data_IF_640607730952
#
_entry.id   IF_640607730952
#
_cell.length_a   1.000
_cell.length_b   1.000
_cell.length_c   1.000
_cell.angle_alpha   90.00
_cell.angle_beta   90.00
_cell.angle_gamma   90.00
#
_symmetry.space_group_name_H-M   'P 1'
#
loop_
_entity.id
_entity.type
_entity.pdbx_description
1 polymer ?
#
# COMPACT_ATOMS: atom_id res chain seq x y z
N UNK A 1 -17.74 -14.70 6.56
CA UNK A 1 -17.62 -12.80 6.22
C UNK A 1 -16.36 -12.95 5.99
N UNK A 2 -16.24 -11.86 4.70
CA UNK A 2 -14.93 -12.23 3.86
C UNK A 2 -14.67 -10.15 4.21
N UNK A 3 -13.23 -10.51 4.17
CA UNK A 3 -12.82 -8.79 3.50
C UNK A 3 -12.42 -8.70 2.20
N UNK A 4 -12.42 -7.52 1.49
CA UNK A 4 -12.23 -7.46 -0.02
C UNK A 4 -11.10 -6.55 0.26
N UNK A 5 -9.93 -6.94 -0.29
CA UNK A 5 -8.81 -6.33 -0.70
C UNK A 5 -8.66 -6.39 -2.20
N UNK A 6 -7.46 -4.86 -2.49
CA UNK A 6 -7.19 -4.78 -3.73
C UNK A 6 -5.72 -5.35 -3.66
N UNK A 7 -5.40 -5.86 -5.32
CA UNK A 7 -5.45 -5.65 -6.51
C UNK A 7 -7.17 -6.43 -7.09
N UNK A 8 -8.18 -5.60 -7.42
CA UNK A 8 -9.05 -6.55 -7.92
C UNK A 8 -9.02 -6.50 -9.53
N UNK A 9 -9.53 -7.78 -10.64
CA UNK A 9 -9.12 -7.71 -11.32
C UNK A 9 -10.32 -7.69 -12.48
N UNK A 10 -10.83 -7.06 -13.23
CA UNK A 10 -11.49 -7.25 -13.84
C UNK A 10 -11.62 -7.32 -15.49
N UNK A 11 -12.37 -7.51 -16.42
CA UNK A 11 -12.67 -6.92 -18.21
C UNK A 11 -12.84 -5.52 -18.13
N UNK A 12 -12.35 -4.54 -18.76
CA UNK A 12 -12.89 -3.32 -18.62
C UNK A 12 -13.97 -3.09 -19.34
N UNK A 13 -14.71 -3.77 -20.23
CA UNK A 13 -16.04 -3.68 -20.37
C UNK A 13 -16.95 -4.24 -19.62
N UNK A 14 -16.71 -5.09 -19.06
CA UNK A 14 -17.42 -5.33 -17.63
C UNK A 14 -17.79 -4.25 -16.56
N UNK A 15 -16.66 -3.44 -15.90
CA UNK A 15 -16.46 -2.60 -14.91
C UNK A 15 -16.74 -0.95 -15.18
N UNK A 16 -16.92 -0.91 -16.93
CA UNK A 16 -17.42 0.16 -17.83
C UNK A 16 -18.92 0.03 -17.20
N UNK A 17 -19.72 -0.79 -17.94
CA UNK A 17 -20.91 -1.47 -17.60
C UNK A 17 -21.62 -1.65 -16.22
N UNK A 18 -20.77 -1.81 -15.55
CA UNK A 18 -21.14 -2.13 -13.99
C UNK A 18 -21.21 -0.43 -12.93
N UNK A 19 -19.87 0.11 -13.59
CA UNK A 19 -19.97 1.68 -13.23
C UNK A 19 -21.08 2.54 -13.76
N UNK A 20 -21.66 2.33 -15.06
CA UNK A 20 -22.55 2.90 -16.07
C UNK A 20 -23.93 2.52 -15.33
N UNK A 21 -24.13 1.24 -15.00
CA UNK A 21 -25.46 1.22 -14.41
C UNK A 21 -25.68 1.89 -12.90
N UNK A 22 -24.56 1.37 -11.92
CA UNK A 22 -24.56 2.00 -11.12
C UNK A 22 -24.71 3.26 -10.63
N UNK A 23 -24.42 4.40 -11.31
CA UNK A 23 -24.31 5.93 -11.74
C UNK A 23 -25.82 6.11 -11.90
N UNK A 24 -26.49 5.29 -13.41
CA UNK A 24 -28.23 5.57 -13.60
C UNK A 24 -28.63 4.56 -12.52
N UNK A 25 -28.57 3.80 -11.85
CA UNK A 25 -29.50 3.59 -10.46
C UNK A 25 -29.39 4.41 -9.31
N UNK A 26 -28.22 5.41 -8.89
CA UNK A 26 -27.70 5.91 -7.98
C UNK A 26 -27.21 4.95 -6.84
N UNK A 27 -26.76 3.88 -7.40
CA UNK A 27 -26.12 2.99 -6.48
C UNK A 27 -25.10 3.35 -6.01
N UNK A 28 -24.54 3.49 -4.36
CA UNK A 28 -22.97 3.87 -4.30
C UNK A 28 -22.29 2.51 -3.94
N UNK A 29 -21.77 1.85 -4.60
CA UNK A 29 -20.41 0.63 -4.46
C UNK A 29 -19.61 1.07 -4.03
N UNK A 30 -19.23 0.35 -3.26
CA UNK A 30 -17.97 0.20 -2.00
C UNK A 30 -16.80 -0.06 -2.77
N UNK A 31 -16.49 -1.01 -3.51
CA UNK A 31 -15.51 -1.36 -4.39
C UNK A 31 -16.00 -2.35 -5.68
N UNK A 32 -14.74 -2.41 -6.50
CA UNK A 32 -15.08 -2.79 -7.73
C UNK A 32 -16.34 -3.97 -8.06
N UNK A 33 -16.03 -4.89 -6.59
CA UNK A 33 -16.67 -6.35 -7.01
C UNK A 33 -18.23 -6.29 -6.69
N UNK A 34 -18.18 -5.10 -5.52
CA UNK A 34 -19.65 -4.86 -5.72
C UNK A 34 -20.62 -4.34 -6.51
N UNK A 35 -19.78 -3.76 -7.14
CA UNK A 35 -20.54 -3.18 -8.87
C UNK A 35 -20.39 -4.30 -9.87
N UNK A 36 -19.70 -4.67 -10.11
CA UNK A 36 -19.86 -6.25 -10.87
C UNK A 36 -20.85 -7.24 -10.65
N UNK A 37 -21.23 -7.62 -9.25
CA UNK A 37 -21.94 -8.55 -8.67
C UNK A 37 -23.51 -7.73 -8.91
N UNK A 38 -23.54 -6.57 -8.72
CA UNK A 38 -24.65 -6.00 -8.83
C UNK A 38 -25.34 -6.20 -10.22
N UNK A 39 -24.66 -6.19 -11.20
CA UNK A 39 -24.85 -6.52 -12.35
C UNK A 39 -25.19 -7.86 -13.34
N UNK A 40 -25.04 -8.75 -11.64
CA UNK A 40 -25.22 -10.06 -11.95
C UNK A 40 -24.12 -10.89 -12.51
N UNK A 41 -23.24 -9.90 -12.88
CA UNK A 41 -21.61 -10.98 -13.19
C UNK A 41 -21.22 -11.56 -12.00
N UNK A 42 -20.90 -12.68 -12.10
CA UNK A 42 -20.45 -13.93 -10.66
C UNK A 42 -18.77 -13.46 -10.80
N UNK A 43 -18.23 -12.87 -9.33
CA UNK A 43 -17.26 -12.83 -8.83
C UNK A 43 -16.59 -14.09 -8.15
N UNK A 44 -14.92 -13.84 -8.38
CA UNK A 44 -14.66 -14.88 -7.35
C UNK A 44 -13.65 -14.69 -6.64
N UNK A 45 -13.32 -15.20 -5.38
CA UNK A 45 -12.80 -14.67 -4.54
C UNK A 45 -11.39 -15.51 -4.72
N UNK A 46 -10.34 -14.54 -4.28
CA UNK A 46 -8.94 -15.43 -3.91
C UNK A 46 -8.18 -15.39 -2.72
N UNK A 47 -7.51 -16.20 -2.33
CA UNK A 47 -6.99 -16.21 -1.14
C UNK A 47 -6.02 -14.81 -1.27
N UNK A 48 -6.25 -13.75 -0.18
CA UNK A 48 -5.25 -12.36 -0.12
C UNK A 48 -4.91 -12.89 0.98
N UNK A 49 -3.54 -11.60 1.18
CA UNK A 49 -2.88 -12.09 2.39
C UNK A 49 -3.28 -10.95 3.82
N UNK A 50 -3.27 -11.77 4.84
CA UNK A 50 -3.55 -10.14 6.35
C UNK A 50 -2.80 -8.96 5.75
N UNK A 51 -1.40 -9.34 5.68
CA UNK A 51 -0.32 -8.39 5.65
C UNK A 51 -0.34 -7.42 4.52
N UNK A 52 -1.54 -7.38 3.61
CA UNK A 52 -2.14 -6.42 2.42
C UNK A 52 -3.16 -5.30 3.25
N UNK A 53 -3.13 -4.79 4.15
CA UNK A 53 -3.39 -3.86 4.86
C UNK A 53 -3.42 -2.82 4.54
N UNK A 54 -5.08 -1.83 4.90
CA UNK A 54 -5.19 -0.81 4.11
C UNK A 54 -5.11 0.20 5.19
N UNK A 55 -3.81 1.02 4.83
CA UNK A 55 -3.35 2.43 5.48
C UNK A 55 -4.28 3.82 5.40
N UNK A 56 -5.56 3.48 7.03
CA UNK A 56 -6.80 4.34 7.06
C UNK A 56 -6.62 5.15 8.09
N UNK A 57 -5.69 4.92 8.68
CA UNK A 57 -5.32 5.63 10.40
C UNK A 57 -3.49 6.13 10.37
N UNK A 58 -3.48 6.89 11.33
CA UNK A 58 -2.28 6.69 11.84
C UNK A 58 -1.30 5.88 12.28
N UNK A 59 -2.55 5.00 13.30
CA UNK A 59 -1.99 3.82 14.00
C UNK A 59 -1.43 2.74 12.99
N UNK A 60 -2.20 2.84 12.04
CA UNK A 60 -2.06 1.76 11.14
C UNK A 60 0.07 1.71 10.71
N UNK A 61 0.26 2.88 10.55
CA UNK A 61 1.62 3.39 9.96
C UNK A 61 2.61 2.44 11.37
N UNK A 62 2.38 1.90 12.46
CA UNK A 62 3.34 1.29 13.07
C UNK A 62 2.86 -0.27 12.74
N UNK A 63 1.41 -0.56 12.16
CA UNK A 63 1.60 -2.23 11.70
C UNK A 63 2.30 -2.30 10.22
N UNK A 64 2.41 -1.26 9.26
CA UNK A 64 2.81 -1.63 8.35
C UNK A 64 4.09 -1.35 8.11
N UNK A 65 4.84 -0.61 8.95
CA UNK A 65 6.48 -0.44 8.71
C UNK A 65 7.20 -2.03 9.42
N UNK A 66 6.19 -2.96 10.70
CA UNK A 66 6.13 -3.81 11.16
C UNK A 66 6.38 -4.78 9.93
N UNK A 67 5.10 -4.77 8.78
CA UNK A 67 5.04 -5.61 8.51
C UNK A 67 6.46 -5.48 6.86
N UNK A 68 6.53 -4.40 6.74
CA UNK A 68 7.65 -4.16 5.68
C UNK A 68 9.05 -4.74 6.18
N UNK A 69 9.58 -4.68 7.61
CA UNK A 69 10.21 -5.07 8.06
C UNK A 69 10.51 -6.66 8.21
N UNK A 70 9.41 -7.34 8.27
CA UNK A 70 9.14 -8.68 7.96
C UNK A 70 9.39 -9.41 6.61
N UNK A 71 8.87 -8.41 5.66
CA UNK A 71 9.55 -8.84 4.29
C UNK A 71 10.47 -8.23 3.93
N UNK A 72 11.40 -7.60 4.79
CA UNK A 72 13.01 -6.76 4.36
C UNK A 72 13.44 -8.14 4.57
N UNK A 73 14.26 -8.66 3.61
CA UNK A 73 15.29 -10.02 3.80
C UNK A 73 16.85 -9.06 5.14
N UNK A 74 17.10 -9.82 5.81
CA UNK A 74 18.03 -9.62 7.26
C UNK A 74 19.57 -8.45 6.39
N UNK A 75 20.08 -8.59 5.52
CA UNK A 75 20.82 -8.11 4.21
C UNK A 75 20.36 -6.33 3.80
N UNK A 76 19.16 -6.27 3.48
CA UNK A 76 18.36 -4.85 3.37
C UNK A 76 18.14 -4.15 4.16
N UNK A 77 17.56 -4.39 5.54
CA UNK A 77 17.45 -3.88 6.39
C UNK A 77 18.91 -3.62 7.14
N UNK A 78 20.25 -3.95 7.26
CA UNK A 78 21.51 -3.51 7.57
C UNK A 78 21.65 -2.37 6.77
N UNK A 79 21.50 -2.78 5.00
CA UNK A 79 21.85 -1.13 4.30
C UNK A 79 21.08 0.29 4.87
N UNK A 80 19.71 -0.17 5.14
CA UNK A 80 19.15 1.04 5.05
C UNK A 80 19.17 1.46 6.58
N UNK A 81 19.51 0.61 7.43
CA UNK A 81 20.32 1.08 8.94
C UNK A 81 21.47 1.73 8.83
N UNK A 82 22.96 1.38 7.94
CA UNK A 82 23.66 1.66 7.44
C UNK A 82 23.62 3.55 6.78
N UNK A 83 22.93 3.39 5.87
CA UNK A 83 22.66 4.93 5.47
C UNK A 83 22.15 5.91 5.97
N UNK A 84 21.06 5.51 7.48
CA UNK A 84 20.28 6.37 8.40
C UNK A 84 21.47 7.06 9.02
N UNK A 85 22.93 5.84 9.57
CA UNK A 85 23.33 6.31 10.34
C UNK A 85 24.54 7.10 9.74
N UNK A 86 25.08 7.03 8.51
CA UNK A 86 25.82 7.72 7.56
C UNK A 86 25.30 9.16 7.32
N UNK A 87 23.61 9.70 7.56
CA UNK A 87 22.94 10.09 7.11
C UNK A 87 23.09 11.27 8.45
N UNK A 88 23.00 10.53 9.83
CA UNK A 88 23.10 10.99 10.81
C UNK A 88 24.75 11.53 11.07
N UNK A 89 25.32 10.64 10.82
CA UNK A 89 26.48 11.18 11.61
C UNK A 89 27.56 12.14 10.71
N UNK A 90 27.36 12.56 8.78
CA UNK A 90 27.61 13.17 8.05
C UNK A 90 27.23 14.77 8.25
N UNK A 91 26.10 15.39 9.33
CA UNK A 91 25.53 16.15 9.48
C UNK A 91 27.01 17.25 10.44
N UNK A 92 27.73 16.74 10.59
CA UNK A 92 28.69 17.24 11.86
C UNK A 92 30.17 17.66 11.83
N UNK A 93 30.37 16.94 10.20
CA UNK A 93 32.05 17.47 9.89
C UNK A 93 32.18 18.65 9.17
N UNK A 94 31.76 19.82 9.44
CA UNK A 94 32.54 21.11 8.85
C UNK A 94 33.46 21.14 9.39
N UNK A 95 34.75 21.03 9.05
CA UNK A 95 36.44 21.15 9.62
C UNK A 95 36.57 22.83 9.48
N UNK A 96 36.65 23.03 10.41
CA UNK A 96 37.89 24.70 10.53
C UNK A 96 38.46 24.18 9.87
N UNK A 97 39.05 25.12 8.94
CA UNK A 97 40.46 25.18 8.42
C UNK A 97 40.79 26.48 9.13
N UNK A 98 41.53 26.48 10.35
CA UNK A 98 42.37 26.60 10.70
C UNK A 98 43.33 27.40 10.27
N UNK A 99 43.79 28.72 9.81
CA UNK A 99 44.40 29.33 9.26
C UNK A 99 45.93 29.08 10.14
N UNK A 100 47.05 29.08 9.37
CA UNK A 100 48.75 29.47 10.15
C UNK A 100 49.71 28.75 9.12
N UNK A 101 50.28 29.73 8.31
CA UNK A 101 52.04 29.91 7.95
C UNK A 101 52.10 29.00 6.51
#
# INVERSE_FOLDING_TARGET
LWQVQTPQGFRKEILIEANRRAEADGFLGTDDASLVERIGVPVRIVQGEYSNIKVTTPEDMVVAEAILRNDMGAGELMKTAVHEAKRLLGGVVRRRKEDSV
#
